data_IF_758893823905
#
_entry.id   IF_758893823905
#
_cell.length_a   1.000
_cell.length_b   1.000
_cell.length_c   1.000
_cell.angle_alpha   90.00
_cell.angle_beta   90.00
_cell.angle_gamma   90.00
#
_symmetry.space_group_name_H-M   'P 1'
#
loop_
_entity.id
_entity.type
_entity.pdbx_description
1 polymer ?
#
# COMPACT_ATOMS: atom_id res chain seq x y z
N UNK A 1 -7.21 -9.57 -6.67
CA UNK A 1 -6.06 -10.47 -6.76
C UNK A 1 -5.75 -11.67 -7.08
N UNK A 2 -6.69 -12.34 -7.98
CA UNK A 2 -6.43 -13.19 -9.06
C UNK A 2 -5.91 -12.97 -10.57
N UNK A 3 -6.09 -11.02 -10.82
CA UNK A 3 -5.66 -10.74 -11.57
C UNK A 3 -4.02 -10.38 -12.01
N UNK A 4 -3.24 -11.01 -11.01
CA UNK A 4 -1.63 -10.95 -11.45
C UNK A 4 -1.13 -12.44 -11.47
N UNK A 5 -1.46 -13.54 -11.14
CA UNK A 5 -1.38 -14.41 -11.15
C UNK A 5 -1.78 -15.04 -12.78
N UNK A 6 -3.06 -15.01 -12.90
CA UNK A 6 -4.02 -15.67 -14.23
C UNK A 6 -3.50 -14.61 -15.40
N UNK A 7 -2.69 -13.14 -15.12
CA UNK A 7 -1.97 -13.10 -16.29
C UNK A 7 -0.71 -13.00 -16.69
N UNK A 8 0.27 -13.44 -15.89
CA UNK A 8 1.20 -14.38 -15.90
C UNK A 8 1.36 -15.05 -16.50
N UNK A 9 0.20 -16.50 -16.25
CA UNK A 9 0.24 -17.67 -16.73
C UNK A 9 -0.40 -17.86 -18.19
N UNK A 10 -1.73 -16.62 -18.59
CA UNK A 10 -2.09 -16.33 -19.69
C UNK A 10 -0.77 -15.65 -20.58
N UNK A 11 0.07 -14.83 -20.13
CA UNK A 11 0.85 -13.97 -20.65
C UNK A 11 2.03 -14.98 -20.74
N UNK A 12 2.20 -16.50 -20.31
CA UNK A 12 2.95 -17.41 -20.68
C UNK A 12 2.43 -17.99 -22.17
N UNK A 13 1.04 -18.43 -21.69
CA UNK A 13 0.66 -19.11 -22.60
C UNK A 13 -0.06 -18.66 -24.15
N UNK A 14 -0.71 -17.46 -24.46
CA UNK A 14 -1.07 -16.57 -25.14
C UNK A 14 -0.44 -15.10 -25.70
N UNK A 15 0.76 -15.22 -24.77
CA UNK A 15 1.66 -13.68 -25.19
C UNK A 15 1.10 -12.29 -24.91
N UNK A 16 1.75 -11.97 -23.79
CA UNK A 16 1.45 -10.56 -23.30
C UNK A 16 0.52 -9.89 -23.91
N UNK A 17 0.35 -9.41 -25.26
CA UNK A 17 0.08 -8.98 -26.37
C UNK A 17 -1.14 -9.20 -26.32
N UNK A 18 -1.63 -10.10 -26.46
CA UNK A 18 -3.37 -10.81 -26.17
C UNK A 18 -3.71 -10.93 -24.92
N UNK A 19 -3.37 -10.90 -23.72
CA UNK A 19 -3.37 -10.35 -22.30
C UNK A 19 -4.06 -9.06 -22.35
N UNK A 20 -3.18 -8.07 -23.11
CA UNK A 20 -3.58 -6.67 -23.43
C UNK A 20 -4.64 -6.86 -23.85
N UNK A 21 -4.93 -7.05 -25.09
CA UNK A 21 -6.24 -7.17 -26.07
C UNK A 21 -7.28 -8.04 -25.35
N UNK A 22 -7.16 -8.88 -24.02
CA UNK A 22 -8.14 -9.80 -23.93
C UNK A 22 -8.61 -8.55 -22.61
N UNK A 23 -7.78 -7.91 -21.89
CA UNK A 23 -8.13 -6.73 -20.93
C UNK A 23 -8.50 -5.31 -21.18
N UNK A 24 -8.25 -5.26 -22.43
CA UNK A 24 -8.91 -4.00 -23.34
C UNK A 24 -10.52 -4.63 -23.90
N UNK A 25 -10.93 -5.91 -24.37
CA UNK A 25 -12.11 -6.39 -24.23
C UNK A 25 -13.01 -6.11 -23.29
N UNK A 26 -12.41 -7.03 -22.60
CA UNK A 26 -12.88 -7.03 -21.03
C UNK A 26 -13.23 -5.16 -20.17
N UNK A 27 -12.36 -4.35 -20.54
CA UNK A 27 -12.66 -3.00 -20.24
C UNK A 27 -13.97 -2.52 -21.03
N UNK A 28 -13.85 -2.53 -22.25
CA UNK A 28 -15.47 -1.87 -23.11
C UNK A 28 -16.50 -3.35 -22.62
N UNK A 29 -16.62 -4.06 -22.53
CA UNK A 29 -17.55 -4.53 -21.52
C UNK A 29 -18.06 -4.24 -20.87
N UNK A 30 -17.41 -3.74 -20.14
CA UNK A 30 -17.32 -3.01 -17.90
C UNK A 30 -17.92 -1.60 -18.69
N UNK A 31 -17.54 -0.87 -19.98
CA UNK A 31 -17.92 0.17 -20.67
C UNK A 31 -19.35 0.04 -21.01
N UNK A 32 -19.74 -0.84 -21.37
CA UNK A 32 -21.76 -1.06 -22.33
C UNK A 32 -22.17 -1.64 -20.78
N UNK A 33 -21.56 -2.14 -20.16
CA UNK A 33 -22.47 -2.77 -18.91
C UNK A 33 -22.52 -1.35 -18.36
N UNK A 34 -21.75 -0.71 -17.78
CA UNK A 34 -21.96 0.76 -17.24
C UNK A 34 -22.91 1.60 -17.61
N UNK A 35 -22.69 2.13 -18.90
CA UNK A 35 -23.79 2.58 -19.66
C UNK A 35 -25.02 1.87 -19.66
N UNK A 36 -25.60 0.47 -19.40
CA UNK A 36 -26.75 -0.19 -20.26
C UNK A 36 -27.28 0.20 -18.26
N UNK A 37 -26.54 -0.55 -16.91
CA UNK A 37 -26.69 -0.45 -15.40
C UNK A 37 -26.88 0.60 -15.30
N UNK A 38 -26.42 1.92 -15.58
CA UNK A 38 -26.40 2.94 -14.58
C UNK A 38 -27.23 3.64 -14.76
N UNK A 39 -28.80 3.94 -13.88
CA UNK A 39 -29.57 4.32 -14.08
C UNK A 39 -28.82 6.28 -14.08
N UNK A 40 -29.43 6.86 -14.94
CA UNK A 40 -28.87 8.71 -15.29
C UNK A 40 -29.00 9.25 -13.61
N UNK A 41 -27.54 9.03 -13.25
CA UNK A 41 -27.55 10.18 -11.84
C UNK A 41 -27.25 11.82 -12.39
N UNK A 42 -28.45 12.56 -11.76
CA UNK A 42 -28.25 14.06 -11.74
C UNK A 42 -26.68 14.80 -11.74
N UNK A 43 -26.41 14.68 -12.71
CA UNK A 43 -24.98 15.44 -12.48
C UNK A 43 -24.70 16.72 -10.98
N UNK A 44 -24.48 16.10 -9.91
CA UNK A 44 -24.57 17.18 -9.02
C UNK A 44 -24.24 18.58 -9.28
N UNK A 45 -24.85 19.70 -9.51
CA UNK A 45 -24.82 21.10 -10.31
C UNK A 45 -23.26 21.47 -9.99
N UNK A 46 -23.22 21.91 -11.07
CA UNK A 46 -21.59 22.05 -11.91
C UNK A 46 -21.22 23.55 -10.88
N UNK A 47 -21.46 23.78 -10.03
CA UNK A 47 -21.25 24.85 -8.44
C UNK A 47 -20.03 24.15 -7.47
N UNK A 48 -19.48 23.10 -7.75
CA UNK A 48 -18.13 22.79 -7.01
C UNK A 48 -16.93 22.13 -7.60
N UNK A 49 -16.63 23.10 -8.65
CA UNK A 49 -15.53 23.28 -9.09
C UNK A 49 -14.96 24.63 -7.64
N UNK A 50 -15.08 24.41 -6.44
CA UNK A 50 -14.62 24.55 -5.59
C UNK A 50 -13.11 23.83 -4.82
N UNK A 51 -12.48 24.30 -5.60
CA UNK A 51 -10.99 24.04 -5.09
C UNK A 51 -10.45 22.97 -4.25
N UNK A 52 -10.56 21.27 -4.74
CA UNK A 52 -9.87 20.26 -4.80
C UNK A 52 -8.72 20.40 -3.67
N UNK A 53 -8.05 21.03 -3.59
CA UNK A 53 -6.99 21.85 -2.98
C UNK A 53 -7.38 22.21 -1.34
N UNK A 54 -8.60 23.15 -1.70
CA UNK A 54 -9.24 23.36 -0.13
C UNK A 54 -9.10 22.45 0.94
N UNK A 55 -9.21 20.67 0.18
CA UNK A 55 -9.84 19.96 1.06
C UNK A 55 -8.19 19.84 1.86
N UNK A 56 -7.49 19.72 1.15
CA UNK A 56 -5.89 19.86 2.13
C UNK A 56 -5.93 20.60 2.99
N UNK A 57 -6.86 21.72 2.99
CA UNK A 57 -6.40 22.76 4.36
C UNK A 57 -7.13 22.74 5.12
N UNK A 58 -8.08 21.44 5.60
CA UNK A 58 -8.54 21.16 6.63
C UNK A 58 -7.65 20.49 8.11
N UNK A 59 -7.52 20.78 8.75
CA UNK A 59 -7.15 20.24 9.58
C UNK A 59 -6.78 18.89 9.79
N UNK A 60 -5.40 17.79 9.72
CA UNK A 60 -5.57 16.99 10.22
C UNK A 60 -5.66 15.80 8.76
N UNK A 61 -6.01 16.62 7.39
CA UNK A 61 -6.58 15.80 6.23
C UNK A 61 -4.96 16.28 5.82
N UNK A 62 -3.86 17.05 5.44
CA UNK A 62 -2.64 17.18 4.92
C UNK A 62 -1.71 15.66 5.75
N UNK A 63 -1.41 16.28 6.91
CA UNK A 63 -1.19 14.85 7.80
C UNK A 63 -1.88 13.97 7.92
N UNK A 64 -2.97 13.64 7.51
CA UNK A 64 -3.36 12.06 6.84
C UNK A 64 -2.55 11.66 5.41
N UNK A 65 -2.59 12.29 4.23
CA UNK A 65 -2.25 12.82 3.13
C UNK A 65 -0.70 12.52 3.29
N UNK A 66 0.28 13.20 4.19
CA UNK A 66 1.74 13.13 4.52
C UNK A 66 1.83 11.60 4.53
N UNK A 67 0.82 10.74 5.62
CA UNK A 67 0.77 9.82 6.15
C UNK A 67 0.76 8.49 5.53
N UNK A 68 -0.36 8.94 3.93
CA UNK A 68 -0.38 7.90 3.52
C UNK A 68 0.84 7.71 1.89
N UNK A 69 1.50 9.24 1.80
CA UNK A 69 2.41 8.71 1.32
C UNK A 69 3.36 8.38 1.80
N UNK A 70 3.95 8.80 2.83
CA UNK A 70 5.05 8.20 3.88
C UNK A 70 4.88 6.47 3.94
N UNK A 71 3.48 6.08 4.44
CA UNK A 71 3.32 4.53 4.45
C UNK A 71 3.74 3.75 2.92
N UNK A 72 3.00 4.78 2.31
CA UNK A 72 2.96 3.68 1.02
C UNK A 72 4.49 3.79 -0.25
N UNK A 73 5.18 4.74 0.32
CA UNK A 73 6.54 5.19 -0.26
C UNK A 73 7.49 4.22 0.26
N UNK A 74 7.33 4.35 1.54
CA UNK A 74 8.40 3.44 2.70
C UNK A 74 8.08 1.62 1.95
N UNK A 75 6.46 1.13 1.88
CA UNK A 75 6.55 -0.19 1.54
C UNK A 75 7.23 -0.24 0.15
N UNK A 76 6.92 0.60 -0.87
CA UNK A 76 7.55 0.32 -2.18
C UNK A 76 8.72 0.74 -2.35
N UNK A 77 9.28 1.37 -1.76
CA UNK A 77 10.87 1.63 -1.49
C UNK A 77 11.49 0.22 -0.68
N UNK A 78 11.08 -0.66 -0.36
CA UNK A 78 11.33 -2.27 0.23
C UNK A 78 10.83 -3.37 -0.94
N UNK A 79 9.61 -3.33 -1.29
CA UNK A 79 8.81 -4.41 -2.04
C UNK A 79 9.19 -4.53 -2.99
N UNK A 80 10.01 -2.96 -3.98
CA UNK A 80 10.17 -3.32 -5.19
C UNK A 80 11.19 -3.73 -5.14
N UNK A 81 12.15 -4.04 -4.48
CA UNK A 81 13.99 -4.31 -4.06
C UNK A 81 13.77 -5.55 -3.30
N UNK A 82 12.52 -6.28 -2.99
CA UNK A 82 12.56 -7.52 -2.06
C UNK A 82 12.98 -8.71 -2.40
N UNK A 83 13.22 -9.18 -4.03
CA UNK A 83 13.80 -9.89 -4.59
C UNK A 83 15.38 -9.71 -4.56
N UNK A 84 16.66 -8.77 -4.61
CA UNK A 84 17.87 -8.28 -4.34
C UNK A 84 17.99 -8.70 -2.96
N UNK A 85 17.23 -8.26 -1.84
CA UNK A 85 17.36 -8.08 -0.41
C UNK A 85 17.27 -9.43 -0.36
N UNK A 86 16.02 -10.22 -0.29
CA UNK A 86 16.13 -11.59 0.14
C UNK A 86 17.46 -12.80 -0.68
N UNK A 87 17.03 -12.78 -1.60
CA UNK A 87 18.70 -13.27 -2.23
C UNK A 87 19.81 -12.89 -1.81
N UNK A 88 20.08 -11.64 -1.84
CA UNK A 88 21.62 -11.30 -1.47
C UNK A 88 21.88 -11.04 0.09
N UNK A 89 20.86 -10.85 0.53
CA UNK A 89 20.89 -10.64 2.19
C UNK A 89 20.94 -12.02 3.06
N UNK A 90 19.72 -12.83 2.70
CA UNK A 90 19.35 -14.02 3.82
C UNK A 90 19.74 -15.20 2.83
N UNK A 91 20.54 -15.00 1.24
CA UNK A 91 20.70 -16.03 0.56
C UNK A 91 19.90 -16.92 0.08
N UNK A 92 18.69 -16.77 -0.18
CA UNK A 92 17.25 -17.17 -1.09
C UNK A 92 17.68 -17.73 -1.85
N UNK A 93 17.74 -18.92 -2.36
CA UNK A 93 17.33 -19.19 -3.67
C UNK A 93 16.49 -18.91 -4.51
N UNK A 94 15.53 -19.22 -5.51
CA UNK A 94 14.79 -18.58 -6.27
C UNK A 94 13.40 -19.09 -5.97
N UNK A 95 13.26 -20.60 -5.64
CA UNK A 95 12.50 -21.50 -5.19
C UNK A 95 11.72 -21.11 -3.55
N UNK A 96 13.16 -20.80 -2.48
CA UNK A 96 13.15 -19.94 -1.46
C UNK A 96 12.41 -18.66 -1.11
N UNK A 97 12.84 -17.63 -2.38
CA UNK A 97 11.61 -16.48 -2.52
C UNK A 97 10.52 -16.54 -2.98
N UNK A 98 10.31 -17.93 -3.72
CA UNK A 98 9.07 -17.57 -4.22
C UNK A 98 7.92 -18.50 -3.25
N UNK A 99 8.57 -19.15 -2.23
CA UNK A 99 7.79 -19.62 -0.99
C UNK A 99 7.45 -18.35 0.05
N UNK A 100 8.63 -17.57 0.32
CA UNK A 100 8.37 -16.22 1.06
C UNK A 100 7.69 -15.55 0.38
N UNK A 101 6.95 -15.09 -0.92
CA UNK A 101 6.48 -14.35 -1.55
C UNK A 101 5.20 -15.15 -1.17
N UNK A 102 5.09 -16.28 -1.63
CA UNK A 102 3.56 -17.35 -1.05
C UNK A 102 2.92 -16.92 0.29
N UNK A 103 3.71 -17.24 0.89
CA UNK A 103 3.30 -16.99 2.48
C UNK A 103 3.08 -15.80 2.39
N UNK A 104 4.05 -14.65 2.16
CA UNK A 104 3.43 -13.17 2.15
C UNK A 104 2.04 -13.08 1.60
N UNK A 105 1.46 -13.86 0.18
CA UNK A 105 0.49 -13.39 -0.03
C UNK A 105 -0.52 -14.02 0.88
N UNK A 106 -0.35 -14.86 1.59
CA UNK A 106 -1.35 -15.46 2.17
C UNK A 106 -1.72 -15.08 3.93
N UNK A 107 -0.80 -14.39 4.37
CA UNK A 107 -0.51 -13.54 5.50
C UNK A 107 -1.00 -12.29 5.20
N UNK A 108 -0.95 -11.99 3.63
CA UNK A 108 -2.06 -10.43 3.35
C UNK A 108 -3.63 -10.38 3.24
N UNK A 109 -3.71 -11.78 3.36
CA UNK A 109 -4.98 -12.11 2.54
C UNK A 109 -5.52 -12.21 4.43
N UNK A 110 -5.46 -13.05 4.93
CA UNK A 110 -5.61 -12.99 6.24
C UNK A 110 -5.73 -12.21 7.35
N UNK A 111 -4.20 -10.96 6.66
CA UNK A 111 -4.50 -9.16 7.53
C UNK A 111 -5.65 -8.58 6.88
N UNK A 112 -5.90 -8.97 6.02
CA UNK A 112 -6.72 -8.11 5.07
C UNK A 112 -8.10 -8.39 5.85
N UNK A 113 -8.30 -9.63 5.91
CA UNK A 113 -9.48 -10.20 6.95
C UNK A 113 -9.75 -9.59 7.92
N UNK A 114 -8.54 -9.66 8.97
CA UNK A 114 -8.25 -9.35 9.99
C UNK A 114 -8.57 -7.92 10.49
N UNK A 115 -8.10 -7.00 9.50
CA UNK A 115 -7.94 -5.61 9.04
C UNK A 115 -9.37 -4.90 9.82
N UNK A 116 -10.48 -5.60 9.13
CA UNK A 116 -12.02 -5.32 9.54
C UNK A 116 -12.21 -5.34 11.00
N UNK A 117 -11.61 -6.42 12.04
CA UNK A 117 -11.74 -6.05 12.91
C UNK A 117 -10.99 -5.51 14.10
N UNK A 118 -10.18 -5.14 13.35
CA UNK A 118 -9.12 -4.28 14.16
C UNK A 118 -9.66 -2.94 13.92
N UNK A 119 -9.90 -1.85 12.75
CA UNK A 119 -10.61 -1.05 12.21
C UNK A 119 -11.92 -0.94 13.30
N UNK A 120 -12.82 -1.67 13.39
CA UNK A 120 -13.94 -1.84 14.01
C UNK A 120 -13.41 -0.65 15.17
N UNK A 121 -12.36 -1.75 16.43
CA UNK A 121 -12.13 -1.16 17.38
C UNK A 121 -11.00 0.13 17.55
N UNK A 122 -9.81 0.47 16.87
CA UNK A 122 -9.38 1.49 16.33
C UNK A 122 -9.03 1.81 15.59
N UNK A 123 -8.93 2.69 14.42
CA UNK A 123 -8.74 3.21 13.45
C UNK A 123 -7.27 3.89 13.66
N UNK A 124 -7.05 4.52 14.88
CA UNK A 124 -5.77 5.12 15.16
C UNK A 124 -5.02 4.54 15.27
N UNK A 125 -5.14 2.87 15.93
CA UNK A 125 -4.48 2.12 16.47
C UNK A 125 -3.95 1.28 15.13
N UNK A 126 -4.85 1.20 14.11
CA UNK A 126 -4.70 0.27 13.04
C UNK A 126 -3.34 1.20 11.99
N UNK A 127 -3.74 3.13 12.37
CA UNK A 127 -2.64 3.62 11.10
C UNK A 127 -1.49 4.28 12.41
N UNK A 128 -1.34 4.02 13.34
CA UNK A 128 -0.12 4.00 13.73
C UNK A 128 0.90 2.87 14.41
N UNK A 129 -0.36 2.01 14.72
CA UNK A 129 0.67 0.44 15.11
C UNK A 129 0.84 0.18 13.49
N UNK A 130 0.08 -0.26 12.66
CA UNK A 130 1.21 -1.32 11.73
C UNK A 130 2.29 -0.21 10.82
N UNK A 131 2.35 0.23 10.86
CA UNK A 131 3.36 1.41 10.43
C UNK A 131 4.54 1.09 11.46
N UNK A 132 4.24 1.15 12.89
CA UNK A 132 5.44 0.68 13.70
C UNK A 132 5.97 -0.52 13.81
N UNK A 133 5.07 -1.50 13.66
CA UNK A 133 5.31 -3.00 13.28
C UNK A 133 6.10 -3.33 12.25
N UNK A 134 5.97 -2.54 11.17
CA UNK A 134 6.74 -2.44 9.72
C UNK A 134 7.99 -1.80 10.12
N UNK A 135 7.90 -0.72 10.71
CA UNK A 135 9.37 -0.01 11.30
C UNK A 135 9.99 -1.06 11.75
N UNK A 136 9.99 -2.24 12.49
CA UNK A 136 10.55 -2.67 13.70
C UNK A 136 11.00 -4.01 13.07
N UNK A 137 10.26 -4.58 12.01
CA UNK A 137 10.05 -4.68 11.01
C UNK A 137 11.46 -4.97 10.07
N UNK A 138 11.13 -3.45 9.29
CA UNK A 138 12.65 -3.01 8.94
C UNK A 138 13.83 -3.33 9.35
N UNK A 139 13.73 -2.77 10.72
CA UNK A 139 15.00 -2.99 11.57
C UNK A 139 15.75 -3.94 11.87
N UNK A 140 14.88 -5.07 11.89
CA UNK A 140 15.11 -6.51 12.51
C UNK A 140 15.57 -7.07 10.84
N UNK A 141 14.96 -6.76 10.41
CA UNK A 141 15.40 -7.35 8.42
C UNK A 141 17.22 -6.96 8.54
N UNK A 142 17.21 -5.83 8.59
CA UNK A 142 18.56 -5.19 9.01
C UNK A 142 19.94 -5.54 9.01
N UNK A 143 19.31 -6.25 10.62
CA UNK A 143 20.05 -6.34 11.69
C UNK A 143 20.12 -8.06 11.51
N UNK A 144 19.33 -8.87 11.87
CA UNK A 144 19.67 -10.44 11.76
C UNK A 144 18.75 -10.91 10.51
N UNK A 145 18.78 -10.20 8.87
CA UNK A 145 18.15 -10.48 8.06
C UNK A 145 18.97 -11.40 7.34
N UNK A 146 20.50 -11.99 7.44
CA UNK A 146 21.01 -12.81 7.11
C UNK A 146 20.65 -14.35 7.15
N UNK A 147 19.72 -14.55 8.24
CA UNK A 147 18.70 -15.65 8.96
C UNK A 147 17.61 -15.65 8.07
N UNK A 148 17.45 -16.70 7.49
CA UNK A 148 16.44 -17.23 6.57
C UNK A 148 14.71 -17.47 7.34
N UNK A 149 15.37 -17.95 8.72
CA UNK A 149 13.91 -17.63 9.73
C UNK A 149 13.17 -16.62 9.94
N UNK A 150 13.98 -15.46 10.78
CA UNK A 150 14.21 -14.50 10.67
C UNK A 150 13.46 -13.23 9.28
N UNK A 151 14.18 -13.87 8.48
CA UNK A 151 13.60 -13.11 7.27
C UNK A 151 12.39 -13.36 6.71
N UNK A 152 11.88 -15.04 6.90
CA UNK A 152 10.75 -15.74 6.66
C UNK A 152 9.87 -15.08 7.84
N UNK A 153 9.60 -14.60 8.53
CA UNK A 153 9.12 -14.50 10.17
C UNK A 153 8.69 -12.99 9.51
N UNK A 154 9.60 -11.96 8.99
CA UNK A 154 9.56 -10.41 9.09
C UNK A 154 8.50 -10.56 7.68
N UNK A 155 8.63 -11.78 6.72
CA UNK A 155 8.09 -11.85 5.48
C UNK A 155 6.35 -11.55 5.34
N UNK A 156 6.15 -12.71 6.70
CA UNK A 156 4.94 -13.08 7.29
C UNK A 156 4.31 -11.61 7.70
N UNK A 157 4.78 -11.51 8.79
CA UNK A 157 4.74 -10.15 9.65
C UNK A 157 4.14 -8.80 8.51
N UNK A 158 5.01 -8.35 7.73
CA UNK A 158 5.00 -7.74 6.90
C UNK A 158 3.68 -7.94 6.16
N UNK A 159 3.36 -8.86 4.93
CA UNK A 159 2.56 -9.40 4.72
C UNK A 159 0.94 -9.03 5.44
N UNK A 160 1.05 -9.69 6.77
CA UNK A 160 -0.24 -9.08 7.64
C UNK A 160 -0.28 -7.67 7.71
N UNK A 161 1.02 -7.10 8.24
CA UNK A 161 0.38 -5.28 8.59
C UNK A 161 -0.04 -4.73 7.96
N UNK A 162 0.83 -5.21 7.02
CA UNK A 162 0.71 -4.33 5.63
C UNK A 162 -0.33 -4.08 4.78
N UNK A 163 -1.54 -4.77 5.02
CA UNK A 163 -2.99 -4.88 4.78
C UNK A 163 -3.95 -3.90 5.08
N UNK A 164 -3.67 -3.61 6.34
CA UNK A 164 -3.62 -3.26 7.46
C UNK A 164 -3.74 -1.62 7.04
N UNK A 165 -2.87 -0.79 6.42
CA UNK A 165 -2.52 0.25 5.59
C UNK A 165 -3.69 0.78 5.13
N UNK A 166 -3.62 -0.17 3.78
CA UNK A 166 -4.48 0.44 2.84
C UNK A 166 -6.17 0.43 3.33
N UNK A 167 -6.27 -0.70 3.58
CA UNK A 167 -7.80 -0.64 4.15
C UNK A 167 -7.71 0.71 5.52
N UNK A 168 -7.00 0.84 6.22
CA UNK A 168 -7.14 1.62 7.44
C UNK A 168 -7.47 2.82 6.70
N UNK A 169 -6.32 3.58 5.56
CA UNK A 169 -6.54 4.79 5.11
C UNK A 169 -7.83 5.35 4.54
N UNK A 170 -8.38 4.52 3.76
CA UNK A 170 -9.87 3.63 3.05
C UNK A 170 -11.00 4.32 4.17
N UNK A 171 -10.52 3.27 5.42
CA UNK A 171 -11.80 3.55 5.81
C UNK A 171 -11.73 4.58 6.84
N UNK A 172 -10.33 5.42 6.94
CA UNK A 172 -10.16 6.89 7.68
C UNK A 172 -10.75 7.95 6.84
N UNK A 173 -10.72 7.91 5.59
CA UNK A 173 -11.36 8.74 4.25
C UNK A 173 -12.56 8.72 4.53
N UNK A 174 -13.21 7.84 4.18
CA UNK A 174 -14.60 7.51 4.58
C UNK A 174 -15.51 7.82 5.80
N UNK A 175 -14.81 7.93 6.85
CA UNK A 175 -15.18 8.13 8.08
C UNK A 175 -15.42 10.13 8.30
N UNK A 176 -13.83 10.06 8.00
CA UNK A 176 -13.09 11.42 8.23
C UNK A 176 -14.00 12.73 7.42
N UNK A 177 -14.32 12.27 5.64
CA UNK A 177 -14.55 12.82 5.12
C UNK A 177 -15.62 12.64 3.96
N UNK A 178 -16.63 12.11 5.04
CA UNK A 178 -17.56 11.55 3.95
C UNK A 178 -18.09 12.81 3.42
N UNK A 179 -18.38 13.76 3.65
CA UNK A 179 -18.99 14.97 3.18
C UNK A 179 -18.62 14.61 1.53
N UNK A 180 -16.93 14.70 1.49
CA UNK A 180 -16.43 14.57 -0.03
C UNK A 180 -15.67 13.65 -0.17
N UNK A 181 -16.20 12.37 0.36
CA UNK A 181 -15.64 11.20 -0.02
C UNK A 181 -15.15 10.89 -1.40
N UNK A 182 -15.72 10.89 -2.10
CA UNK A 182 -15.13 10.91 -3.92
C UNK A 182 -13.80 11.52 -3.84
N UNK A 183 -13.91 13.06 -3.96
CA UNK A 183 -12.88 13.78 -4.12
C UNK A 183 -11.55 13.50 -3.18
N UNK A 184 -11.74 13.28 -1.97
CA UNK A 184 -11.09 12.67 -0.66
C UNK A 184 -10.09 11.14 -1.48
N UNK A 185 -10.83 10.39 -1.95
CA UNK A 185 -10.49 8.70 -3.05
C UNK A 185 -9.23 9.10 -3.99
N UNK A 186 -10.29 10.46 -4.54
CA UNK A 186 -9.17 10.30 -6.09
C UNK A 186 -7.45 11.28 -5.57
N UNK A 187 -7.49 11.96 -4.67
CA UNK A 187 -7.24 12.82 -4.00
C UNK A 187 -5.66 11.38 -3.56
N UNK A 188 -6.25 10.16 -2.67
CA UNK A 188 -5.61 9.52 -1.99
C UNK A 188 -4.91 8.39 -3.27
N UNK A 189 -5.75 8.30 -3.86
CA UNK A 189 -5.65 7.60 -5.00
C UNK A 189 -4.08 7.84 -5.75
N UNK A 190 -3.97 9.56 -6.21
CA UNK A 190 -2.88 9.94 -6.63
C UNK A 190 -1.58 10.00 -5.80
N UNK A 191 -2.09 10.16 -4.99
CA UNK A 191 -0.58 10.57 -3.43
C UNK A 191 -0.06 9.41 -3.46
N UNK A 192 -1.09 8.15 -3.20
CA UNK A 192 -0.58 6.89 -3.64
C UNK A 192 0.44 6.30 -4.68
N UNK A 193 0.15 6.75 -5.68
CA UNK A 193 0.62 6.33 -6.89
C UNK A 193 2.12 7.37 -7.26
N UNK A 194 2.05 8.68 -6.41
CA UNK A 194 2.88 9.40 -7.05
C UNK A 194 4.33 8.59 -5.33
N UNK A 195 3.40 7.91 -4.44
CA UNK A 195 4.47 7.76 -3.27
C UNK A 195 4.89 6.37 -3.72
N UNK A 196 4.66 5.77 -4.69
CA UNK A 196 4.83 4.07 -4.99
C UNK A 196 6.36 4.46 -5.88
N UNK A 197 5.52 5.78 -7.12
CA UNK A 197 6.52 5.81 -7.82
C UNK A 197 8.14 6.56 -7.14
N UNK A 198 7.76 7.80 -6.45
CA UNK A 198 9.02 8.46 -5.33
C UNK A 198 9.61 7.19 -4.63
N UNK A 199 9.26 6.27 -3.64
CA UNK A 199 9.64 5.26 -2.75
C UNK A 199 9.89 4.17 -4.10
N UNK A 200 10.02 3.73 -5.02
CA UNK A 200 10.31 2.77 -6.17
C UNK A 200 11.98 3.34 -6.50
N UNK A 201 12.06 5.23 -7.27
CA UNK A 201 12.70 5.51 -7.17
C UNK A 201 14.22 5.92 -6.48
N UNK A 202 13.79 6.15 -5.65
CA UNK A 202 14.39 6.81 -3.99
C UNK A 202 15.30 5.22 -3.82
N UNK A 203 14.30 4.67 -3.40
CA UNK A 203 14.85 3.22 -2.80
C UNK A 203 16.00 2.50 -3.80
N UNK A 204 15.69 2.67 -5.53
CA UNK A 204 16.88 2.43 -6.22
C UNK A 204 17.92 2.51 -6.29
N UNK A 205 17.88 4.27 -6.34
CA UNK A 205 19.40 5.10 -5.75
C UNK A 205 19.79 5.13 -4.91
N UNK A 206 19.00 4.71 -3.54
CA UNK A 206 19.91 4.57 -2.45
C UNK A 206 20.33 2.90 -2.58
N UNK A 207 19.52 1.63 -3.41
CA UNK A 207 19.63 0.69 -3.25
C UNK A 207 21.58 0.37 -4.48
N UNK A 208 21.77 1.67 -5.05
CA UNK A 208 22.75 1.63 -6.36
C UNK A 208 23.96 2.73 -5.46
N UNK A 209 23.61 3.45 -4.42
CA UNK A 209 24.75 4.12 -4.23
C UNK A 209 25.04 3.69 -2.50
N UNK A 210 23.96 3.45 -1.66
CA UNK A 210 24.55 3.34 -0.73
C UNK A 210 24.22 1.68 -0.31
N UNK A 211 23.33 0.67 -1.15
CA UNK A 211 24.22 -0.82 -0.46
C UNK A 211 22.54 -1.25 -0.25
N UNK A 212 22.73 -2.70 -0.27
CA UNK A 212 21.42 -3.42 -0.45
C UNK A 212 20.57 -3.00 1.46
N UNK A 213 21.25 -2.56 2.06
CA UNK A 213 20.35 -2.30 3.32
C UNK A 213 19.56 -0.87 3.42
N UNK A 214 20.24 -0.10 2.46
CA UNK A 214 19.53 1.40 2.50
C UNK A 214 18.12 1.46 2.15
N UNK A 215 17.25 0.30 1.22
CA UNK A 215 15.94 0.75 0.82
C UNK A 215 15.21 0.26 1.71
N UNK A 216 15.55 -1.27 2.75
CA UNK A 216 15.23 -1.02 4.60
C UNK A 216 15.04 0.01 5.17
N UNK A 217 16.09 0.93 5.41
CA UNK A 217 16.10 1.76 6.23
C UNK A 217 15.62 2.78 5.94
N UNK A 218 15.56 3.12 4.81
CA UNK A 218 14.71 4.13 3.77
C UNK A 218 12.92 3.50 4.31
N UNK A 219 12.67 2.81 3.85
CA UNK A 219 11.24 1.68 4.39
C UNK A 219 11.01 2.03 5.94
N UNK A 220 11.81 1.71 7.08
CA UNK A 220 11.90 1.79 8.00
C UNK A 220 11.67 3.35 8.53
N UNK A 221 12.50 3.73 8.64
CA UNK A 221 12.49 5.44 8.93
C UNK A 221 10.80 6.54 8.36
N UNK A 222 10.80 6.41 7.27
CA UNK A 222 9.00 6.53 6.18
C UNK A 222 8.06 5.68 7.19
N UNK A 223 8.31 4.44 7.57
CA UNK A 223 7.16 4.06 8.53
C UNK A 223 7.09 4.20 9.85
N UNK A 224 8.44 4.91 10.90
CA UNK A 224 8.36 4.89 12.08
C UNK A 224 7.47 6.75 12.15
N UNK A 225 8.07 7.54 10.87
CA UNK A 225 7.45 8.69 11.01
C UNK A 225 6.09 8.70 10.71
N UNK A 226 5.86 8.17 10.05
CA UNK A 226 4.36 7.60 9.89
C UNK A 226 3.39 7.33 11.47
N UNK A 227 4.10 6.31 12.32
CA UNK A 227 3.40 6.22 13.38
C UNK A 227 3.28 7.22 14.27
N UNK A 228 5.00 7.92 13.86
CA UNK A 228 4.64 9.18 14.76
C UNK A 228 3.92 10.42 14.82
N UNK A 229 3.61 10.48 13.56
CA UNK A 229 2.79 11.44 12.87
C UNK A 229 1.69 11.15 13.18
N UNK A 230 1.11 10.12 12.82
CA UNK A 230 -0.26 9.39 13.38
C UNK A 230 -0.95 9.64 14.86
N UNK A 231 0.16 9.08 15.63
CA UNK A 231 0.52 9.40 16.69
C UNK A 231 0.12 10.52 17.72
N UNK A 232 1.02 12.00 17.03
CA UNK A 232 1.02 13.11 17.25
C UNK A 232 -0.12 14.04 16.88
N UNK A 233 -0.51 13.42 15.40
CA UNK A 233 -1.46 14.95 14.58
C UNK A 233 -2.97 14.23 14.77
N UNK A 234 -3.40 12.80 14.99
CA UNK A 234 -4.94 12.20 15.21
C UNK A 234 -5.07 12.01 16.91
N UNK A 235 -5.53 13.55 17.35
CA UNK A 235 -6.26 13.64 18.73
C UNK A 235 -7.54 13.31 18.33
N UNK A 236 -8.46 12.06 18.04
CA UNK A 236 -9.52 11.73 18.37
C UNK A 236 -10.04 12.05 19.47
N UNK A 237 -10.97 12.44 19.46
CA UNK A 237 -11.78 12.88 21.13
C UNK A 237 -12.05 11.82 21.29
N UNK A 238 -11.62 11.37 22.35
CA UNK A 238 -12.42 10.29 23.06
C UNK A 238 -13.64 10.41 22.84
N UNK A 239 -14.82 9.22 22.64
CA UNK A 239 -15.99 9.17 22.50
C UNK A 239 -16.32 8.74 24.26
#
# INVERSE_FOLDING_TARGET
MIAAPLGSFLGELIGWRNVFNAAAAMGVLCIFWIIKSLPSLPGEPSHQKQNTFRLLQRPGVMAGMIAIFMSFAGQFAFFTYIRPVYMNLAGFGVDGLTLVLLSFGIASFVGTSLSSFILKRSVKLALAGAPFVLALSALVLTLWGSDKIVATGVAIIWGLTFALIPVGWSTWITRSLADQAEKAGSIQVAVIQLANTCGAAIGGYALDNIGLTSPLMLSGTLMLLTALLVTAKVKMKKS
#
